data_IF_981817931366
#
_entry.id   IF_981817931366
#
_cell.length_a   1.000
_cell.length_b   1.000
_cell.length_c   1.000
_cell.angle_alpha   90.00
_cell.angle_beta   90.00
_cell.angle_gamma   90.00
#
_symmetry.space_group_name_H-M   'P 1'
#
loop_
_entity.id
_entity.type
_entity.pdbx_description
1 polymer ?
#
# COMPACT_ATOMS: atom_id res chain seq x y z
N UNK A 1 -30.31 18.62 -29.00
CA UNK A 1 -29.29 17.74 -29.06
C UNK A 1 -28.69 17.56 -28.59
N UNK A 2 -29.14 17.28 -26.82
CA UNK A 2 -28.26 17.24 -25.97
C UNK A 2 -26.96 15.85 -26.11
N UNK A 3 -25.45 16.11 -26.25
CA UNK A 3 -24.38 15.28 -25.92
C UNK A 3 -24.62 14.48 -25.15
N UNK A 4 -24.56 13.34 -25.32
CA UNK A 4 -24.24 12.17 -24.08
C UNK A 4 -22.72 12.34 -23.65
N UNK A 5 -22.77 12.65 -22.64
CA UNK A 5 -21.40 12.70 -21.73
C UNK A 5 -20.84 11.32 -21.67
N UNK A 6 -20.24 10.79 -22.38
CA UNK A 6 -19.76 9.32 -22.05
C UNK A 6 -18.94 9.29 -20.66
N UNK A 7 -19.31 8.70 -19.92
CA UNK A 7 -18.93 8.60 -18.69
C UNK A 7 -17.82 8.28 -18.76
N UNK A 8 -16.38 8.50 -18.48
CA UNK A 8 -14.81 8.25 -18.77
C UNK A 8 -15.48 7.19 -17.02
N UNK A 9 -15.50 5.88 -16.98
CA UNK A 9 -14.85 5.13 -16.26
C UNK A 9 -13.83 5.05 -15.64
N UNK A 10 -13.55 5.49 -14.88
CA UNK A 10 -12.13 5.32 -14.21
C UNK A 10 -11.27 4.16 -14.60
N UNK A 11 -10.79 3.63 -15.42
CA UNK A 11 -9.53 2.86 -15.95
C UNK A 11 -8.88 2.79 -14.46
N UNK A 12 -9.38 1.54 -13.68
CA UNK A 12 -8.48 1.28 -12.57
C UNK A 12 -6.60 1.30 -12.82
N UNK A 13 -5.85 1.88 -12.31
CA UNK A 13 -4.35 1.85 -12.52
C UNK A 13 -3.86 0.26 -12.44
N UNK A 14 -3.21 -0.26 -13.02
CA UNK A 14 -2.52 -1.47 -12.30
C UNK A 14 -2.16 -1.59 -10.97
N UNK A 15 -2.30 -2.49 -10.20
CA UNK A 15 -1.50 -2.28 -8.77
C UNK A 15 -1.08 -3.81 -8.42
N UNK A 16 -0.20 -3.87 -7.38
CA UNK A 16 0.58 -4.99 -7.37
C UNK A 16 -0.01 -5.50 -6.03
N UNK A 17 -0.12 -6.88 -6.11
CA UNK A 17 -1.23 -8.19 -5.44
C UNK A 17 -0.48 -8.21 -4.16
N UNK A 18 0.69 -7.80 -4.06
CA UNK A 18 2.11 -8.30 -3.21
C UNK A 18 1.75 -7.59 -2.12
N UNK A 19 1.84 -5.91 -2.52
CA UNK A 19 1.93 -4.49 -1.56
C UNK A 19 1.32 -3.76 -1.87
N UNK A 20 -0.05 -3.87 -2.13
CA UNK A 20 -0.65 -2.88 -2.88
C UNK A 20 -0.50 -1.40 -3.31
N UNK A 21 0.60 -1.61 -3.91
CA UNK A 21 0.73 0.28 -4.12
C UNK A 21 0.51 -0.12 -5.73
N UNK A 22 -0.33 1.31 -6.09
CA UNK A 22 -0.12 1.13 -7.54
C UNK A 22 0.43 1.87 -8.46
N UNK A 23 0.40 1.77 -9.78
CA UNK A 23 1.14 2.06 -10.54
C UNK A 23 0.84 2.61 -11.79
N UNK A 24 1.24 3.40 -12.57
CA UNK A 24 0.63 3.85 -13.83
C UNK A 24 1.02 3.21 -14.96
N UNK A 25 1.32 2.27 -15.27
CA UNK A 25 1.45 1.17 -16.49
C UNK A 25 1.56 -0.25 -15.59
N UNK A 26 1.31 -1.27 -16.78
CA UNK A 26 2.04 -2.56 -16.05
C UNK A 26 3.20 -2.58 -16.40
N UNK A 27 4.05 -2.02 -17.67
CA UNK A 27 5.49 -2.47 -17.10
C UNK A 27 6.33 -2.18 -15.80
N UNK A 28 5.90 -0.83 -15.22
CA UNK A 28 6.23 -0.25 -14.33
C UNK A 28 5.93 -1.59 -12.88
N UNK A 29 4.72 -1.87 -13.04
CA UNK A 29 4.28 -2.48 -12.33
C UNK A 29 5.16 -4.09 -11.89
N UNK A 30 5.30 -4.34 -13.48
CA UNK A 30 6.47 -5.63 -13.80
C UNK A 30 7.37 -5.47 -13.17
N UNK A 31 8.04 -4.23 -13.76
CA UNK A 31 9.19 -3.93 -13.01
C UNK A 31 9.77 -3.60 -11.64
N UNK A 32 8.77 -3.35 -10.83
CA UNK A 32 8.24 -3.52 -9.45
C UNK A 32 8.30 -4.58 -8.75
N UNK A 33 7.70 -5.65 -9.24
CA UNK A 33 7.56 -7.41 -8.80
C UNK A 33 8.84 -7.72 -9.08
N UNK A 34 9.60 -7.64 -9.95
CA UNK A 34 10.65 -8.11 -10.25
C UNK A 34 12.29 -7.18 -9.83
N UNK A 35 12.00 -5.90 -8.93
CA UNK A 35 12.97 -5.49 -7.99
C UNK A 35 12.63 -6.00 -7.01
N UNK A 36 11.41 -5.75 -6.57
CA UNK A 36 10.98 -5.64 -4.86
C UNK A 36 10.76 -7.11 -4.65
N UNK A 37 10.01 -7.86 -5.08
CA UNK A 37 9.42 -9.46 -4.99
C UNK A 37 10.18 -10.14 -5.07
N UNK A 38 10.72 -10.20 -6.20
CA UNK A 38 11.41 -11.32 -6.83
C UNK A 38 12.94 -10.89 -7.04
N UNK A 39 13.38 -10.60 -6.00
CA UNK A 39 14.54 -10.12 -5.73
C UNK A 39 15.70 -11.34 -5.06
N UNK A 40 16.39 -12.28 -5.56
CA UNK A 40 17.11 -13.31 -4.45
C UNK A 40 17.85 -11.87 -3.32
N UNK A 41 17.55 -13.15 -1.85
CA UNK A 41 18.36 -12.41 -0.50
C UNK A 41 19.87 -12.54 -0.71
N UNK A 42 20.09 -13.65 -0.98
CA UNK A 42 21.31 -14.24 -1.28
C UNK A 42 22.33 -13.44 -2.07
N UNK A 43 21.78 -13.10 -3.44
CA UNK A 43 22.61 -12.59 -4.61
C UNK A 43 21.13 -11.63 -4.74
N UNK A 44 22.11 -10.89 -5.78
CA UNK A 44 21.31 -9.45 -6.39
C UNK A 44 20.32 -9.48 -7.50
N UNK A 45 20.44 -10.95 -8.03
CA UNK A 45 19.77 -11.74 -8.97
C UNK A 45 18.39 -11.07 -9.12
N UNK A 46 17.81 -10.90 -9.75
CA UNK A 46 16.21 -10.56 -10.54
C UNK A 46 15.53 -11.64 -11.12
N UNK A 47 14.17 -12.32 -10.62
CA UNK A 47 13.35 -13.17 -11.04
C UNK A 47 12.51 -12.78 -11.87
N UNK A 48 11.79 -13.39 -12.60
CA UNK A 48 10.62 -12.79 -13.52
C UNK A 48 8.94 -13.45 -12.60
N UNK A 49 9.58 -14.51 -11.98
CA UNK A 49 8.37 -15.18 -11.02
C UNK A 49 8.43 -15.31 -9.51
N UNK A 50 7.68 -15.53 -8.26
CA UNK A 50 7.66 -16.06 -7.83
C UNK A 50 8.53 -17.49 -7.46
N UNK A 51 8.02 -18.27 -8.18
CA UNK A 51 8.29 -19.42 -8.46
C UNK A 51 9.83 -19.79 -8.74
N UNK A 52 9.87 -19.10 -9.99
CA UNK A 52 11.55 -18.87 -10.42
C UNK A 52 12.75 -17.96 -9.32
N UNK A 53 12.42 -17.46 -8.44
CA UNK A 53 12.97 -17.03 -7.78
C UNK A 53 13.35 -18.20 -6.01
N UNK A 54 12.19 -19.19 -5.78
CA UNK A 54 12.17 -20.39 -5.28
C UNK A 54 13.01 -21.12 -5.36
N UNK A 55 12.83 -21.76 -7.09
CA UNK A 55 14.01 -22.34 -7.62
C UNK A 55 15.45 -22.07 -7.72
N UNK A 56 15.60 -20.80 -8.11
CA UNK A 56 16.85 -19.95 -8.09
C UNK A 56 17.79 -20.01 -6.72
N UNK A 57 16.68 -19.73 -5.75
CA UNK A 57 17.37 -20.12 -4.69
C UNK A 57 18.04 -21.57 -3.73
N UNK A 58 16.59 -21.88 -4.19
CA UNK A 58 17.20 -24.22 -4.13
C UNK A 58 18.16 -24.81 -5.02
N UNK A 59 18.05 -23.96 -5.94
CA UNK A 59 19.71 -24.47 -7.12
C UNK A 59 20.86 -24.10 -7.13
N UNK A 60 21.00 -22.34 -6.56
CA UNK A 60 21.82 -22.18 -7.17
C UNK A 60 22.83 -21.87 -5.61
N UNK A 61 21.80 -21.43 -4.57
CA UNK A 61 21.86 -21.21 -2.95
C UNK A 61 22.35 -22.48 -2.13
N UNK A 62 20.89 -23.38 -2.48
CA UNK A 62 20.97 -24.74 -1.68
C UNK A 62 19.88 -24.36 -0.80
N UNK A 63 19.49 -23.16 -0.40
CA UNK A 63 18.55 -22.34 0.55
C UNK A 63 16.69 -22.40 0.16
N UNK A 64 16.24 -22.48 0.97
CA UNK A 64 15.03 -23.19 0.88
C UNK A 64 14.01 -21.45 1.59
N UNK A 65 13.23 -21.11 0.22
CA UNK A 65 12.06 -20.08 0.84
C UNK A 65 10.93 -20.91 0.33
N UNK A 66 10.10 -20.08 1.34
CA UNK A 66 9.00 -20.77 1.79
C UNK A 66 7.92 -19.56 0.87
N UNK A 67 8.57 -18.44 1.14
CA UNK A 67 7.21 -17.28 1.38
C UNK A 67 7.88 -16.05 0.55
N UNK A 68 7.46 -15.18 -0.40
CA UNK A 68 8.21 -14.32 -1.15
C UNK A 68 7.80 -13.21 -0.46
N UNK A 69 8.99 -12.15 -0.47
CA UNK A 69 9.31 -11.31 0.62
C UNK A 69 9.06 -10.09 0.45
N UNK A 70 8.40 -9.38 1.22
CA UNK A 70 7.97 -7.74 1.47
C UNK A 70 6.67 -8.11 0.58
N UNK A 71 6.23 -9.00 1.00
CA UNK A 71 4.46 -9.14 0.84
C UNK A 71 3.15 -8.97 1.80
N UNK A 72 2.56 -8.64 1.37
CA UNK A 72 1.19 -8.68 2.97
C UNK A 72 1.32 -10.25 3.51
N UNK A 73 0.71 -10.41 4.61
CA UNK A 73 0.54 -11.49 5.13
C UNK A 73 -0.45 -12.05 4.33
N UNK A 74 -0.98 -13.84 4.20
CA UNK A 74 -1.43 -14.25 2.79
C UNK A 74 -0.89 -14.17 1.64
N UNK A 75 -0.67 -13.02 0.83
CA UNK A 75 -0.18 -13.00 0.03
C UNK A 75 1.34 -13.38 -0.36
N UNK A 76 2.00 -14.10 0.19
CA UNK A 76 3.45 -14.18 0.39
C UNK A 76 3.74 -15.60 -0.67
N UNK A 77 2.30 -16.53 -0.58
CA UNK A 77 2.78 -17.64 -1.18
C UNK A 77 3.18 -17.68 -2.90
N UNK A 78 4.41 -18.64 -3.03
CA UNK A 78 5.24 -18.76 -3.82
C UNK A 78 4.23 -19.00 -5.31
N UNK A 79 3.53 -20.20 -4.78
CA UNK A 79 3.28 -20.97 -5.96
C UNK A 79 1.79 -20.38 -7.02
N UNK A 80 1.81 -19.02 -6.43
CA UNK A 80 0.41 -18.05 -7.40
C UNK A 80 1.34 -17.82 -8.30
N UNK A 81 0.96 -17.64 -9.65
CA UNK A 81 1.58 -17.05 -10.85
C UNK A 81 1.07 -15.66 -11.37
N UNK A 82 1.08 -14.77 -11.02
CA UNK A 82 1.47 -13.18 -10.97
C UNK A 82 2.00 -12.46 -11.45
N UNK A 83 1.51 -11.87 -12.83
CA UNK A 83 2.57 -11.41 -13.67
C UNK A 83 1.92 -10.27 -14.17
N UNK A 84 2.15 -9.09 -13.46
CA UNK A 84 2.02 -7.38 -13.85
C UNK A 84 0.23 -7.73 -12.78
N UNK A 85 -1.22 -7.93 -13.87
CA UNK A 85 -2.38 -7.43 -13.39
C UNK A 85 -2.94 -9.22 -13.45
N UNK A 86 -2.24 -10.16 -14.23
CA UNK A 86 -2.43 -11.27 -14.73
C UNK A 86 -2.54 -12.22 -13.72
N UNK A 87 -3.26 -13.22 -13.46
CA UNK A 87 -2.93 -13.97 -12.98
C UNK A 87 -3.55 -13.94 -10.81
N UNK A 88 -3.91 -12.67 -10.60
CA UNK A 88 -4.41 -12.30 -9.42
C UNK A 88 -5.57 -13.26 -8.94
N UNK A 89 -6.10 -13.87 -8.06
CA UNK A 89 -7.15 -14.23 -7.40
C UNK A 89 -8.45 -13.63 -7.92
N UNK A 90 -9.42 -13.71 -8.32
CA UNK A 90 -10.62 -13.15 -8.66
C UNK A 90 -11.47 -12.45 -7.34
N UNK A 91 -11.14 -13.69 -6.29
CA UNK A 91 -11.77 -12.77 -5.22
C UNK A 91 -10.79 -11.65 -4.64
N UNK A 92 -9.43 -11.81 -4.81
CA UNK A 92 -8.89 -10.67 -4.33
C UNK A 92 -8.86 -9.17 -5.50
N UNK A 93 -9.17 -9.89 -6.80
CA UNK A 93 -9.24 -8.58 -7.91
C UNK A 93 -10.72 -7.81 -7.43
N UNK A 94 -11.34 -8.65 -7.50
CA UNK A 94 -13.25 -8.04 -6.99
C UNK A 94 -13.26 -7.59 -5.95
N UNK A 95 -12.75 -7.76 -4.77
CA UNK A 95 -12.52 -6.95 -3.48
C UNK A 95 -11.62 -5.79 -3.98
N UNK A 96 -10.33 -5.56 -4.38
CA UNK A 96 -9.98 -4.66 -4.82
C UNK A 96 -10.64 -3.18 -5.84
N UNK A 97 -11.56 -4.10 -6.88
CA UNK A 97 -11.93 -3.25 -7.34
C UNK A 97 -13.23 -3.03 -6.89
N UNK A 98 -13.78 -3.01 -5.93
CA UNK A 98 -15.02 -2.98 -4.95
C UNK A 98 -14.42 -1.52 -4.09
N UNK A 99 -13.42 -1.71 -3.34
CA UNK A 99 -12.91 -0.71 -2.61
C UNK A 99 -12.36 0.37 -3.54
N UNK A 100 -12.08 0.13 -4.84
CA UNK A 100 -11.33 1.49 -5.87
C UNK A 100 -12.72 2.10 -6.40
N UNK A 101 -14.03 1.56 -6.21
CA UNK A 101 -14.39 2.37 -7.04
C UNK A 101 -15.18 2.85 -5.86
N UNK A 102 -15.80 2.35 -4.55
CA UNK A 102 -15.66 3.78 -3.31
C UNK A 102 -15.03 4.38 -3.46
N UNK A 103 -13.37 4.27 -3.39
CA UNK A 103 -12.95 5.62 -3.63
C UNK A 103 -12.66 6.56 -4.70
N UNK A 104 -13.14 6.40 -5.73
CA UNK A 104 -13.37 6.75 -7.09
C UNK A 104 -15.08 7.69 -6.94
N UNK A 105 -15.73 6.63 -6.30
CA UNK A 105 -17.02 7.39 -6.07
C UNK A 105 -17.37 8.92 -5.04
N UNK A 106 -16.10 8.38 -4.58
CA UNK A 106 -16.80 9.63 -3.08
C UNK A 106 -15.77 11.33 -3.97
N UNK A 107 -16.32 12.35 -4.49
CA UNK A 107 -15.56 13.59 -4.31
C UNK A 107 -15.27 14.36 -3.34
N UNK A 108 -15.35 13.65 -2.00
CA UNK A 108 -15.62 14.90 -0.49
C UNK A 108 -14.23 14.43 -0.01
N UNK A 109 -13.66 13.38 -0.50
CA UNK A 109 -12.17 13.34 0.14
C UNK A 109 -10.64 14.06 -0.02
N UNK A 110 -10.93 15.25 -0.96
CA UNK A 110 -9.86 15.86 -0.78
C UNK A 110 -10.25 17.68 -0.09
N UNK A 111 -11.09 17.09 0.89
CA UNK A 111 -11.47 18.63 1.54
C UNK A 111 -10.80 18.41 3.43
N UNK A 112 -10.38 17.36 3.26
CA UNK A 112 -9.64 18.03 5.19
C UNK A 112 -8.54 17.77 5.16
N UNK A 113 -7.35 18.67 4.29
CA UNK A 113 -6.50 18.83 5.11
C UNK A 113 -6.58 19.93 6.07
N UNK A 114 -6.81 19.97 7.19
CA UNK A 114 -6.66 21.22 8.36
C UNK A 114 -5.16 22.34 7.52
N UNK A 115 -5.08 23.84 7.39
CA UNK A 115 -3.91 24.44 6.76
C UNK A 115 -3.02 24.17 8.29
N UNK A 116 -1.70 24.35 7.84
CA UNK A 116 -0.98 24.55 8.90
C UNK A 116 -1.11 25.65 9.73
N UNK A 117 -1.57 25.50 10.82
CA UNK A 117 -1.34 26.59 12.20
C UNK A 117 -0.10 27.50 11.74
N UNK A 118 -0.25 28.63 11.50
CA UNK A 118 0.61 30.05 11.86
C UNK A 118 0.85 30.51 13.28
N UNK A 119 1.47 30.47 13.66
CA UNK A 119 1.79 31.17 15.33
C UNK A 119 1.38 32.37 14.63
N UNK A 120 1.06 33.08 15.81
CA UNK A 120 1.56 34.81 16.15
C UNK A 120 0.56 35.54 17.37
N UNK A 121 0.64 35.24 18.44
CA UNK A 121 0.99 36.71 19.12
C UNK A 121 -0.63 37.19 20.23
N UNK A 122 -0.22 37.24 21.43
CA UNK A 122 -0.64 38.56 22.15
C UNK A 122 -1.63 38.56 22.70
N UNK A 123 -1.90 38.50 24.41
CA UNK A 123 -2.06 39.85 25.05
C UNK A 123 -3.26 39.60 25.84
N UNK A 124 -3.02 39.59 27.36
CA UNK A 124 -3.74 40.37 28.47
C UNK A 124 -4.99 38.93 28.88
N UNK A 125 -5.27 38.86 30.06
CA UNK A 125 -4.80 39.56 31.49
C UNK A 125 -5.65 38.87 32.77
N UNK A 126 -5.24 38.90 33.75
CA UNK A 126 -6.23 39.52 34.83
C UNK A 126 -6.50 37.74 35.72
N UNK A 127 -6.16 37.93 37.46
CA UNK A 127 -7.34 37.55 38.64
C UNK A 127 -6.69 35.41 38.04
N UNK A 128 -5.70 35.32 39.15
CA UNK A 128 -5.85 35.79 40.55
C UNK A 128 -6.42 34.84 41.86
N UNK A 129 -5.72 34.09 41.98
CA UNK A 129 -6.21 33.36 43.52
C UNK A 129 -5.42 32.18 43.65
N UNK A 130 -4.51 32.09 44.34
CA UNK A 130 -3.52 30.79 45.11
C UNK A 130 -4.95 29.65 45.55
N UNK A 131 -4.07 28.74 45.72
CA UNK A 131 -4.09 27.91 46.85
C UNK A 131 -3.27 26.24 47.02
N UNK A 132 -2.07 26.25 47.43
CA UNK A 132 -1.22 25.30 48.44
C UNK A 132 -2.19 23.56 47.95
N UNK A 133 -0.74 23.03 47.28
CA UNK A 133 0.19 21.58 48.02
C UNK A 133 -0.40 20.84 48.59
N UNK A 134 0.35 19.87 48.25
CA UNK A 134 0.09 18.29 48.88
C UNK A 134 -0.80 17.58 48.94
N UNK A 135 -0.92 15.92 49.26
CA UNK A 135 0.25 15.00 49.14
C UNK A 135 -0.14 13.43 48.97
N UNK A 136 0.86 12.89 48.76
CA UNK A 136 0.01 10.92 49.60
C UNK A 136 -1.00 10.18 48.94
N UNK A 137 -0.75 9.21 48.27
CA UNK A 137 -0.59 7.83 49.01
C UNK A 137 -1.52 7.17 49.59
N UNK A 138 -1.87 6.70 48.94
CA UNK A 138 -2.20 5.03 49.85
C UNK A 138 -3.20 4.06 48.47
N UNK A 139 -2.07 2.80 48.55
CA UNK A 139 -2.56 1.86 48.75
C UNK A 139 -3.71 0.53 48.25
#
# INVERSE_FOLDING_TARGET
LMGRKKNKQPVLKPWCWYCEREFEDEKILLTHQKARHFKCHVCTKRLSTASGMVIHVAQVHKENITSVPNALPGRDSPNIEIFGSQGIPEDDAADYERRMSEKLGDPAAKRSRPPPMQSSGGGGGGGGSNMVVSALILI
#
